data_IF_006111195228
#
_entry.id   IF_006111195228
#
_cell.length_a   1.000
_cell.length_b   1.000
_cell.length_c   1.000
_cell.angle_alpha   90.00
_cell.angle_beta   90.00
_cell.angle_gamma   90.00
#
_symmetry.space_group_name_H-M   'P 1'
#
loop_
_entity.id
_entity.type
_entity.pdbx_description
1 polymer ?
#
# COMPACT_ATOMS: atom_id res chain seq x y z
N UNK A 1 21.41 -21.55 18.06
CA UNK A 1 19.57 -20.84 17.57
C UNK A 1 19.89 -21.05 16.33
N UNK A 2 18.77 -21.79 15.97
CA UNK A 2 18.94 -22.22 14.45
C UNK A 2 18.01 -20.91 13.40
N UNK A 3 18.70 -19.94 12.76
CA UNK A 3 18.56 -19.18 12.09
C UNK A 3 17.47 -19.48 11.07
N UNK A 4 16.61 -20.03 11.02
CA UNK A 4 15.73 -20.08 9.85
C UNK A 4 14.91 -19.05 9.58
N UNK A 5 15.45 -18.26 8.84
CA UNK A 5 14.85 -17.39 7.81
C UNK A 5 14.03 -17.93 7.32
N UNK A 6 12.13 -17.66 7.02
CA UNK A 6 11.39 -18.04 6.48
C UNK A 6 11.64 -18.44 4.80
N UNK A 7 10.97 -19.02 4.23
CA UNK A 7 11.73 -19.11 2.72
C UNK A 7 11.12 -17.70 1.98
N UNK A 8 11.83 -17.31 1.38
CA UNK A 8 11.56 -15.99 0.20
C UNK A 8 10.65 -16.31 -0.48
N UNK A 9 10.42 -17.33 -1.16
CA UNK A 9 9.41 -16.88 -1.81
C UNK A 9 8.05 -18.23 -1.39
N UNK A 10 6.92 -17.54 -1.98
CA UNK A 10 5.53 -17.96 -1.60
C UNK A 10 4.55 -18.39 -2.43
N UNK A 11 3.85 -19.90 -2.56
CA UNK A 11 3.07 -20.09 -3.88
C UNK A 11 1.77 -19.33 -2.91
N UNK A 12 0.89 -19.20 -4.11
CA UNK A 12 -0.73 -18.38 -3.46
C UNK A 12 -1.46 -19.45 -5.00
N UNK A 13 -2.10 -20.39 -4.42
CA UNK A 13 -3.46 -20.71 -5.55
C UNK A 13 -4.62 -20.24 -5.40
N UNK A 14 -4.94 -19.42 -6.94
CA UNK A 14 -5.74 -18.92 -6.74
C UNK A 14 -6.80 -19.09 -8.44
N UNK A 15 -7.96 -18.88 -8.98
CA UNK A 15 -8.95 -19.41 -10.00
C UNK A 15 -8.08 -18.88 -11.30
N UNK A 16 -7.29 -17.43 -11.06
CA UNK A 16 -6.15 -17.53 -12.01
C UNK A 16 -4.96 -18.41 -12.37
N UNK A 17 -4.58 -19.75 -11.50
CA UNK A 17 -3.14 -20.16 -11.46
C UNK A 17 -2.96 -20.68 -10.60
N UNK A 18 -1.32 -21.13 -10.17
CA UNK A 18 -0.40 -20.47 -9.28
C UNK A 18 0.16 -19.26 -9.24
N UNK A 19 0.25 -18.83 -8.96
CA UNK A 19 1.08 -17.75 -8.59
C UNK A 19 2.74 -18.09 -7.49
N UNK A 20 3.94 -17.44 -8.22
CA UNK A 20 4.67 -17.64 -7.26
C UNK A 20 5.32 -16.23 -7.18
N UNK A 21 5.64 -15.60 -5.76
CA UNK A 21 5.99 -14.52 -5.25
C UNK A 21 7.53 -14.91 -4.34
N UNK A 22 8.38 -14.06 -4.98
CA UNK A 22 9.47 -13.53 -3.70
C UNK A 22 10.16 -13.04 -3.45
N UNK A 23 9.89 -12.32 -2.05
CA UNK A 23 9.57 -10.96 -1.47
C UNK A 23 10.53 -9.83 -1.60
N UNK A 24 11.96 -10.79 -1.89
CA UNK A 24 12.80 -10.13 -1.74
C UNK A 24 13.50 -9.40 -3.32
N UNK A 25 13.17 -10.06 -3.89
CA UNK A 25 13.28 -9.50 -5.43
C UNK A 25 12.17 -8.52 -6.43
N UNK A 26 11.02 -9.14 -5.55
CA UNK A 26 9.78 -8.81 -6.22
C UNK A 26 9.11 -9.14 -6.92
N UNK A 27 9.70 -10.15 -7.59
CA UNK A 27 9.37 -11.34 -8.74
C UNK A 27 8.14 -11.93 -8.41
N UNK A 28 7.12 -11.56 -9.62
CA UNK A 28 6.07 -12.69 -9.81
C UNK A 28 5.91 -13.35 -10.83
N UNK A 29 5.32 -14.59 -11.32
CA UNK A 29 5.12 -15.85 -11.82
C UNK A 29 3.76 -16.08 -11.67
N UNK A 30 3.02 -15.93 -12.88
CA UNK A 30 1.99 -16.58 -12.20
C UNK A 30 1.80 -17.62 -13.74
N UNK A 31 1.61 -19.01 -13.35
CA UNK A 31 1.66 -20.34 -14.41
C UNK A 31 -0.14 -20.44 -14.44
N UNK A 32 -0.41 -19.84 -15.29
CA UNK A 32 -1.84 -19.71 -15.31
C UNK A 32 -2.28 -20.94 -16.45
N UNK A 33 -1.42 -21.94 -17.28
CA UNK A 33 -1.50 -23.24 -17.71
C UNK A 33 -2.18 -24.21 -16.48
N UNK A 34 -1.73 -24.02 -14.81
CA UNK A 34 -1.79 -25.12 -14.14
C UNK A 34 -3.42 -24.60 -13.49
N UNK A 35 -4.30 -25.43 -13.38
CA UNK A 35 -5.41 -25.47 -13.28
C UNK A 35 -5.20 -25.82 -11.64
N UNK A 36 -6.11 -25.13 -10.29
CA UNK A 36 -5.65 -25.13 -8.99
C UNK A 36 -7.06 -25.61 -8.71
N UNK A 37 -7.12 -26.71 -7.78
CA UNK A 37 -8.19 -27.01 -7.19
C UNK A 37 -9.04 -26.28 -6.07
N UNK A 38 -10.65 -25.97 -6.49
CA UNK A 38 -10.48 -24.94 -5.75
C UNK A 38 -10.44 -25.02 -4.01
N UNK A 39 -10.00 -26.17 -3.70
CA UNK A 39 -9.99 -27.08 -2.22
C UNK A 39 -8.20 -26.25 -1.79
N UNK A 40 -7.50 -25.44 -3.10
CA UNK A 40 -6.32 -25.30 -2.52
C UNK A 40 -5.94 -23.60 -2.73
N UNK A 41 -7.51 -23.25 -3.20
CA UNK A 41 -7.51 -21.56 -3.05
C UNK A 41 -6.85 -21.05 -2.12
N UNK A 42 -6.24 -19.97 -1.95
CA UNK A 42 -5.82 -18.80 -0.50
C UNK A 42 -7.09 -18.02 -0.38
N UNK A 43 -7.57 -18.51 0.91
CA UNK A 43 -8.51 -17.65 1.46
C UNK A 43 -8.32 -16.11 1.57
N UNK A 44 -7.45 -15.46 2.06
CA UNK A 44 -7.27 -14.12 2.26
C UNK A 44 -6.72 -13.73 0.97
N UNK A 45 -6.82 -12.29 0.94
CA UNK A 45 -6.78 -11.65 0.26
C UNK A 45 -4.93 -11.41 -0.31
N UNK A 46 -5.01 -11.38 -1.58
CA UNK A 46 -3.30 -11.10 -2.16
C UNK A 46 -2.66 -10.45 -1.44
N UNK A 47 -3.38 -9.04 -1.02
CA UNK A 47 -2.53 -8.10 -0.62
C UNK A 47 -3.57 -7.23 0.83
N UNK A 48 -3.01 -7.09 1.96
CA UNK A 48 -3.67 -6.20 3.01
C UNK A 48 -3.06 -4.92 3.29
N UNK A 49 -3.61 -4.16 3.47
CA UNK A 49 -3.30 -2.62 4.24
C UNK A 49 -3.60 -3.20 5.38
N UNK A 50 -2.60 -2.18 6.46
CA UNK A 50 -3.24 -2.00 7.70
C UNK A 50 -2.63 -0.81 8.44
N UNK A 51 -3.38 0.44 8.57
CA UNK A 51 -3.73 1.92 9.80
C UNK A 51 -3.26 0.69 10.88
N UNK A 52 -1.29 1.32 11.13
CA UNK A 52 -1.41 0.77 12.47
C UNK A 52 -1.86 1.86 13.56
N UNK A 53 -2.13 3.57 12.74
CA UNK A 53 -2.48 4.69 13.83
C UNK A 53 -2.69 5.76 13.32
N UNK A 54 -3.83 6.13 13.91
CA UNK A 54 -4.81 7.59 12.76
C UNK A 54 -3.63 8.77 13.35
N UNK A 55 -3.05 8.88 14.30
CA UNK A 55 -1.98 9.86 14.42
C UNK A 55 -0.82 10.11 13.22
N UNK A 56 -1.53 11.12 12.78
CA UNK A 56 0.13 12.16 12.02
C UNK A 56 -0.29 13.14 12.01
N UNK A 57 1.10 13.87 11.93
CA UNK A 57 1.22 15.19 12.23
C UNK A 57 1.56 16.05 11.16
N UNK A 58 0.83 15.90 9.99
CA UNK A 58 0.17 16.63 8.92
C UNK A 58 -0.97 16.47 8.94
N UNK A 59 -1.74 17.37 7.96
CA UNK A 59 -2.91 17.72 7.86
C UNK A 59 -3.45 18.52 6.55
N UNK A 60 -3.03 17.21 5.36
CA UNK A 60 -3.23 17.51 3.91
C UNK A 60 -4.86 17.40 3.91
N UNK A 61 -5.32 18.15 3.00
CA UNK A 61 -6.87 18.68 3.40
C UNK A 61 -7.77 17.48 1.81
N UNK A 62 -6.74 16.37 1.45
CA UNK A 62 -6.89 15.51 0.37
C UNK A 62 -6.64 14.15 1.55
N UNK A 63 -6.41 14.29 2.24
CA UNK A 63 -6.17 13.34 3.89
C UNK A 63 -7.28 12.47 3.89
N UNK A 64 -7.83 11.44 3.57
CA UNK A 64 -9.16 10.12 3.74
C UNK A 64 -8.70 9.54 5.14
N UNK A 65 -7.82 9.43 5.78
CA UNK A 65 -7.15 9.20 7.19
C UNK A 65 -8.34 9.99 8.11
N UNK A 66 -8.58 10.06 9.29
CA UNK A 66 -9.42 9.83 10.14
C UNK A 66 -8.25 10.61 11.39
N UNK A 67 -8.21 11.56 11.68
CA UNK A 67 -7.00 12.09 12.59
C UNK A 67 -7.79 12.10 13.96
N UNK A 68 -7.31 10.64 14.32
CA UNK A 68 -7.35 11.15 16.19
C UNK A 68 -6.33 9.82 16.41
N UNK A 69 -5.93 9.59 18.07
CA UNK A 69 -4.93 8.99 18.59
C UNK A 69 -5.33 7.64 18.68
N UNK A 70 -5.87 7.22 17.65
CA UNK A 70 -6.49 5.69 17.52
C UNK A 70 -5.05 4.96 17.11
N UNK A 71 -4.66 3.37 17.68
CA UNK A 71 -3.70 2.67 17.41
C UNK A 71 -4.00 1.29 17.65
N UNK A 72 -3.38 0.63 17.07
CA UNK A 72 -3.38 -0.76 16.77
C UNK A 72 -2.42 -1.75 18.05
N UNK A 73 -2.79 -2.56 18.57
CA UNK A 73 -1.97 -3.23 19.78
C UNK A 73 -0.94 -4.08 18.98
N UNK A 74 0.07 -4.13 19.19
CA UNK A 74 1.12 -5.07 18.90
C UNK A 74 1.00 -6.61 18.95
N UNK A 75 0.18 -7.29 19.97
CA UNK A 75 0.02 -8.62 19.87
C UNK A 75 -1.52 -8.91 18.83
N UNK A 76 -2.13 -8.08 18.39
CA UNK A 76 -3.68 -7.85 17.71
C UNK A 76 -3.02 -7.91 15.91
N UNK A 77 -1.95 -6.62 15.68
CA UNK A 77 -1.42 -6.98 14.74
C UNK A 77 -0.31 -8.25 14.13
N UNK A 78 0.07 -9.02 15.15
CA UNK A 78 1.30 -10.22 14.88
C UNK A 78 -0.01 -11.37 14.35
N UNK A 79 -0.59 -11.49 15.39
CA UNK A 79 -1.78 -12.77 15.30
C UNK A 79 -2.34 -12.44 13.88
N UNK A 80 -2.86 -11.21 13.30
CA UNK A 80 -3.63 -11.01 11.82
C UNK A 80 -2.25 -11.07 10.96
N UNK A 81 -1.38 -10.95 10.94
CA UNK A 81 -0.07 -11.18 10.19
C UNK A 81 -0.04 -12.21 9.89
N UNK A 82 0.32 -13.41 11.01
CA UNK A 82 0.23 -15.23 11.63
C UNK A 82 -0.86 -15.26 10.62
N UNK A 83 -1.75 -15.54 10.91
CA UNK A 83 -3.15 -15.64 9.79
C UNK A 83 -3.33 -15.46 8.52
N UNK A 84 -2.97 -14.50 8.44
CA UNK A 84 -2.71 -13.48 6.64
C UNK A 84 -1.74 -14.39 6.06
N UNK A 85 -0.56 -14.43 6.62
CA UNK A 85 0.43 -15.41 6.34
C UNK A 85 0.34 -16.67 5.77
N UNK A 86 -0.44 -17.66 6.82
CA UNK A 86 -1.03 -19.26 6.78
C UNK A 86 -1.80 -18.87 5.64
N UNK A 87 -2.13 -18.07 5.15
CA UNK A 87 -3.55 -18.15 4.65
C UNK A 87 -3.46 -17.79 2.99
N UNK A 88 -1.96 -17.71 2.70
CA UNK A 88 -1.82 -16.72 1.75
C UNK A 88 -1.93 -15.80 1.31
N UNK A 89 -1.98 -14.92 2.02
CA UNK A 89 -1.69 -13.45 1.62
C UNK A 89 0.37 -13.40 1.22
N UNK A 90 0.13 -12.56 0.11
CA UNK A 90 1.68 -12.42 -0.29
C UNK A 90 2.25 -11.08 0.32
N UNK A 91 1.51 -10.25 0.87
CA UNK A 91 2.32 -9.17 1.13
C UNK A 91 1.44 -8.08 1.99
N UNK A 92 1.70 -7.23 2.98
CA UNK A 92 1.08 -6.39 4.16
C UNK A 92 1.68 -5.10 3.96
N UNK A 93 1.01 -3.95 3.63
CA UNK A 93 1.35 -2.94 3.66
C UNK A 93 0.89 -1.59 4.87
N UNK A 94 1.90 -1.47 5.74
CA UNK A 94 1.43 -0.67 7.14
C UNK A 94 1.31 0.74 6.55
N UNK A 95 0.11 1.44 7.04
CA UNK A 95 -0.39 2.53 6.65
C UNK A 95 -0.99 3.27 7.91
N UNK A 96 -1.68 4.19 7.86
CA UNK A 96 -2.39 5.17 8.72
C UNK A 96 -2.29 6.17 8.94
N UNK A 97 -2.49 7.27 9.58
CA UNK A 97 -2.51 8.72 9.66
C UNK A 97 -0.69 8.55 9.15
N UNK A 98 0.33 8.64 10.17
CA UNK A 98 1.74 8.37 10.15
C UNK A 98 2.14 6.90 10.49
N UNK A 99 2.92 5.56 9.76
CA UNK A 99 2.84 4.84 10.66
C UNK A 99 4.08 4.44 11.42
N UNK A 100 5.10 5.23 11.29
CA UNK A 100 6.61 6.01 11.75
C UNK A 100 6.18 6.29 13.01
N UNK A 101 4.71 6.91 13.16
CA UNK A 101 4.50 7.16 14.97
C UNK A 101 4.10 6.30 15.50
N UNK A 102 3.27 4.65 15.48
CA UNK A 102 3.53 4.14 16.03
C UNK A 102 4.16 3.55 16.85
N UNK A 103 4.09 3.24 18.26
CA UNK A 103 5.30 3.29 18.87
C UNK A 103 6.29 1.98 18.91
N UNK A 104 5.41 0.78 18.50
CA UNK A 104 5.91 -0.66 17.80
C UNK A 104 6.18 -0.71 16.48
N UNK A 105 6.33 0.37 15.49
CA UNK A 105 6.31 0.28 14.31
C UNK A 105 7.65 -0.84 13.83
N UNK A 106 8.63 -0.57 14.25
CA UNK A 106 9.85 -1.06 13.49
C UNK A 106 10.18 -2.61 14.47
N UNK A 107 9.35 -2.53 15.57
CA UNK A 107 8.98 -4.00 15.96
C UNK A 107 7.88 -4.53 14.86
N UNK A 108 6.69 -4.48 14.48
CA UNK A 108 6.01 -4.72 13.75
C UNK A 108 6.60 -5.53 12.28
N UNK A 109 7.14 -4.33 11.79
CA UNK A 109 8.22 -4.50 10.42
C UNK A 109 8.95 -5.68 10.56
N UNK A 110 9.65 -6.17 12.03
CA UNK A 110 10.73 -6.75 12.63
C UNK A 110 10.01 -8.24 12.42
N UNK A 111 8.99 -8.15 13.48
CA UNK A 111 8.12 -9.38 13.01
C UNK A 111 7.72 -10.11 12.19
N UNK A 112 7.19 -9.34 11.12
CA UNK A 112 6.67 -9.81 9.89
C UNK A 112 7.56 -10.06 9.08
N UNK A 113 8.92 -9.37 8.93
CA UNK A 113 10.03 -10.24 8.40
C UNK A 113 10.64 -11.23 8.67
N UNK A 114 10.13 -11.19 9.92
CA UNK A 114 11.43 -12.73 10.70
C UNK A 114 10.26 -13.72 10.43
N UNK A 115 9.58 -13.52 11.26
CA UNK A 115 8.18 -15.19 11.76
C UNK A 115 7.49 -14.94 10.60
N UNK A 116 7.07 -14.37 9.82
CA UNK A 116 6.37 -14.57 7.90
C UNK A 116 6.97 -14.46 6.82
N UNK A 117 6.20 -15.00 5.78
CA UNK A 117 6.85 -14.90 4.67
C UNK A 117 6.27 -13.68 4.26
N UNK A 118 5.36 -12.94 4.24
CA UNK A 118 4.60 -11.67 4.02
C UNK A 118 6.02 -10.92 3.36
N UNK A 119 5.93 -10.23 2.47
CA UNK A 119 6.10 -8.77 1.62
C UNK A 119 5.86 -7.74 2.77
N UNK A 120 7.11 -7.28 3.19
CA UNK A 120 6.88 -5.97 4.01
C UNK A 120 6.68 -4.63 3.47
N UNK A 121 5.76 -3.70 3.63
CA UNK A 121 5.57 -2.57 2.99
C UNK A 121 5.16 -1.50 3.91
N UNK A 122 5.59 0.00 3.54
CA UNK A 122 4.81 0.79 3.98
C UNK A 122 4.96 2.36 3.29
N UNK A 123 3.53 3.02 3.23
CA UNK A 123 3.49 4.16 3.15
C UNK A 123 3.40 5.42 4.38
N UNK A 124 4.60 6.19 3.93
CA UNK A 124 4.84 7.61 4.41
C UNK A 124 4.92 9.08 4.21
N UNK A 125 4.72 9.96 5.19
CA UNK A 125 5.26 10.95 3.87
C UNK A 125 6.80 11.52 4.30
N UNK A 126 7.23 10.50 4.47
CA UNK A 126 9.08 10.70 4.70
C UNK A 126 9.68 11.06 5.72
N UNK A 127 9.07 12.05 6.30
CA UNK A 127 9.78 13.09 7.10
C UNK A 127 10.28 12.66 8.14
N UNK A 128 10.05 11.39 9.28
CA UNK A 128 10.47 10.88 10.50
C UNK A 128 11.47 9.39 9.80
N UNK A 129 11.92 9.60 8.57
CA UNK A 129 12.67 8.32 8.03
C UNK A 129 14.25 9.06 8.51
N UNK A 130 15.10 8.69 9.00
CA UNK A 130 16.10 9.73 9.49
C UNK A 130 17.42 8.41 9.14
N UNK A 131 18.65 8.73 9.40
CA UNK A 131 19.55 7.06 9.33
C UNK A 131 19.19 6.60 10.56
N UNK A 132 18.94 6.99 11.80
CA UNK A 132 18.75 5.91 12.79
C UNK A 132 17.44 4.65 12.29
N UNK A 133 15.88 5.44 12.30
CA UNK A 133 14.99 4.69 11.94
C UNK A 133 15.32 3.55 10.22
N UNK A 134 16.36 4.32 9.49
CA UNK A 134 16.56 3.34 8.39
C UNK A 134 17.78 2.58 8.39
N UNK A 135 18.51 2.11 10.02
CA UNK A 135 19.49 1.14 10.17
C UNK A 135 18.44 0.05 10.88
N UNK A 136 17.38 0.53 11.84
CA UNK A 136 16.28 -0.22 12.45
C UNK A 136 15.93 -1.45 11.71
N UNK A 137 15.42 -0.39 10.39
CA UNK A 137 14.58 -0.90 9.48
C UNK A 137 15.10 -2.02 8.95
N UNK A 138 16.17 -1.94 8.52
CA UNK A 138 16.80 -2.95 7.53
C UNK A 138 17.07 -4.11 7.17
N UNK A 139 16.37 -4.44 6.10
CA UNK A 139 16.29 -5.81 6.54
C UNK A 139 14.64 -6.54 6.87
N UNK A 140 14.15 -5.90 7.07
CA UNK A 140 12.89 -6.22 7.84
C UNK A 140 11.62 -5.41 6.61
N UNK A 141 12.03 -4.63 5.77
CA UNK A 141 11.30 -4.15 4.67
C UNK A 141 11.52 -4.76 3.66
N UNK A 142 10.77 -4.90 2.25
CA UNK A 142 10.58 -4.86 1.60
C UNK A 142 10.62 -3.68 -0.22
N UNK A 143 9.69 -3.20 0.25
CA UNK A 143 9.53 -2.09 -0.14
C UNK A 143 8.70 -0.34 0.43
N UNK A 144 9.31 0.63 -0.08
CA UNK A 144 8.60 1.59 1.00
C UNK A 144 7.87 2.67 -0.56
N UNK A 145 6.61 2.99 0.29
CA UNK A 145 6.23 4.22 -0.56
C UNK A 145 5.88 5.91 0.08
N UNK A 146 6.41 6.61 -0.84
CA UNK A 146 7.09 7.77 -0.15
C UNK A 146 5.87 8.88 -0.54
N UNK A 147 4.91 9.66 -0.12
CA UNK A 147 3.70 10.29 -0.84
C UNK A 147 4.43 11.98 -0.95
N UNK A 148 4.38 12.25 -2.13
CA UNK A 148 5.00 13.03 -3.13
C UNK A 148 3.80 14.02 -3.94
N UNK A 149 3.64 14.94 -3.11
CA UNK A 149 2.47 15.58 -3.89
C UNK A 149 2.84 17.36 -4.67
N UNK A 150 3.46 17.06 -6.11
CA UNK A 150 3.62 18.14 -6.22
C UNK A 150 5.50 18.54 -5.89
N UNK A 151 5.81 19.43 -6.35
CA UNK A 151 7.38 19.56 -6.29
C UNK A 151 7.41 21.07 -5.81
N UNK A 152 8.56 21.58 -4.72
CA UNK A 152 8.81 22.53 -4.24
C UNK A 152 7.87 23.09 -3.66
N UNK A 153 7.56 24.17 -4.12
CA UNK A 153 6.33 25.37 -3.59
C UNK A 153 4.80 24.56 -3.50
N UNK A 154 4.47 23.70 -4.57
CA UNK A 154 3.18 23.13 -4.57
C UNK A 154 3.31 22.07 -3.43
N UNK A 155 4.41 21.00 -3.19
CA UNK A 155 4.49 20.22 -2.08
C UNK A 155 4.32 20.59 -0.77
N UNK A 156 5.02 21.98 -0.80
CA UNK A 156 5.22 22.72 0.34
C UNK A 156 3.64 23.42 1.01
N UNK A 157 3.24 23.73 -0.36
CA UNK A 157 1.59 24.24 0.12
C UNK A 157 0.55 22.59 0.88
N UNK A 158 0.77 21.80 0.11
CA UNK A 158 -0.27 20.63 0.16
C UNK A 158 0.18 19.84 1.32
N UNK A 159 1.83 19.73 1.75
CA UNK A 159 2.02 19.24 3.11
C UNK A 159 2.26 19.70 3.90
N UNK A 160 2.23 20.87 3.61
CA UNK A 160 3.20 22.02 4.67
C UNK A 160 4.38 21.65 5.48
N UNK A 161 5.33 21.40 4.82
CA UNK A 161 6.72 20.70 5.17
C UNK A 161 7.94 21.09 4.07
N UNK A 162 8.96 21.18 4.35
CA UNK A 162 9.82 21.83 3.37
C UNK A 162 10.53 20.47 2.71
N UNK A 163 10.11 20.79 0.92
CA UNK A 163 10.60 19.59 0.04
C UNK A 163 11.65 19.36 -0.20
N UNK A 164 12.77 20.44 0.29
CA UNK A 164 14.06 20.16 0.27
C UNK A 164 14.74 19.09 1.52
N UNK A 165 13.77 18.96 2.67
CA UNK A 165 14.15 17.94 3.90
C UNK A 165 13.95 17.10 3.37
N UNK A 166 12.35 16.67 2.50
CA UNK A 166 12.20 15.44 2.12
C UNK A 166 13.09 14.78 0.77
N UNK A 167 13.36 15.76 0.69
CA UNK A 167 14.76 15.04 -0.81
C UNK A 167 16.30 15.00 -0.02
N UNK A 168 16.11 15.36 1.21
CA UNK A 168 17.34 14.74 2.24
C UNK A 168 17.02 13.42 2.53
N UNK A 169 15.70 13.07 2.63
CA UNK A 169 15.05 11.74 3.56
C UNK A 169 15.10 10.91 2.48
N UNK A 170 14.64 11.16 0.94
CA UNK A 170 14.60 10.25 0.22
C UNK A 170 15.80 9.25 0.12
N UNK A 171 17.17 9.77 0.78
CA UNK A 171 18.58 9.06 0.71
C UNK A 171 18.27 7.90 1.77
N UNK A 172 17.60 8.26 2.82
CA UNK A 172 17.89 7.33 4.22
C UNK A 172 16.84 6.10 3.95
N UNK A 173 15.25 7.11 2.87
CA UNK A 173 14.48 5.78 2.73
C UNK A 173 15.54 4.67 1.67
N UNK A 174 16.13 5.15 0.32
CA UNK A 174 16.43 3.94 -0.53
C UNK A 174 17.96 2.99 0.36
N UNK A 175 18.47 3.64 1.60
CA UNK A 175 19.14 2.86 2.29
C UNK A 175 18.24 1.67 3.25
N UNK A 176 17.03 1.75 3.06
CA UNK A 176 16.22 0.29 3.92
C UNK A 176 15.89 -0.18 2.95
N UNK A 177 15.24 -0.15 1.60
CA UNK A 177 14.78 -0.94 0.69
C UNK A 177 14.21 0.12 -0.82
N UNK A 178 14.43 -0.26 -1.75
CA UNK A 178 13.14 -0.31 -2.95
C UNK A 178 12.29 0.24 -2.61
N UNK A 179 12.31 1.55 -3.27
CA UNK A 179 10.69 2.68 -3.02
C UNK A 179 10.22 2.98 -4.07
N UNK A 180 9.07 3.82 -3.97
CA UNK A 180 8.39 4.29 -4.83
C UNK A 180 7.79 5.44 -4.65
N UNK A 181 7.13 6.36 -5.55
CA UNK A 181 6.85 7.59 -4.87
C UNK A 181 5.08 7.40 -4.94
N UNK A 182 4.01 7.92 -4.17
CA UNK A 182 2.48 7.91 -4.32
C UNK A 182 3.02 9.66 -4.84
N UNK A 183 1.85 10.26 -5.64
CA UNK A 183 0.99 11.28 -5.87
C UNK A 183 -0.40 11.19 -6.15
N UNK A 184 -1.04 12.30 -5.55
CA UNK A 184 -2.23 12.60 -5.43
C UNK A 184 -2.45 13.41 -6.79
N UNK A 185 -3.37 12.81 -7.61
CA UNK A 185 -3.60 14.44 -8.80
C UNK A 185 -4.66 14.38 -9.23
N UNK A 186 -4.64 15.74 -9.01
CA UNK A 186 -5.84 16.62 -9.17
C UNK A 186 -5.23 18.31 -10.03
N UNK A 187 -5.98 19.08 -9.84
CA UNK A 187 -5.66 20.22 -10.67
C UNK A 187 -4.03 20.69 -10.47
N UNK A 188 -3.84 20.48 -9.25
CA UNK A 188 -3.01 21.22 -8.65
C UNK A 188 -1.45 20.66 -9.10
N UNK A 189 -1.46 18.84 -9.41
CA UNK A 189 -0.29 18.01 -8.99
C UNK A 189 -0.38 17.75 -10.13
N UNK A 190 -1.59 17.63 -10.97
CA UNK A 190 -1.14 17.22 -12.64
C UNK A 190 -0.12 17.90 -13.42
N UNK A 191 -0.34 19.22 -13.84
CA UNK A 191 0.70 19.76 -14.36
C UNK A 191 2.06 19.64 -13.93
N UNK A 192 2.90 19.09 -12.48
CA UNK A 192 3.89 18.76 -12.17
C UNK A 192 4.24 17.23 -12.46
N UNK A 193 3.61 16.77 -12.87
CA UNK A 193 3.69 15.02 -12.99
C UNK A 193 5.12 14.99 -13.56
N UNK A 194 5.21 15.51 -14.65
CA UNK A 194 7.31 15.31 -15.37
C UNK A 194 7.94 15.55 -14.51
N UNK A 195 8.06 16.92 -13.62
CA UNK A 195 9.11 17.02 -12.78
C UNK A 195 8.74 16.20 -11.74
N UNK A 196 7.30 15.64 -10.93
CA UNK A 196 7.60 14.48 -10.34
C UNK A 196 8.03 13.27 -10.16
N UNK A 197 7.94 13.02 -11.28
CA UNK A 197 8.52 11.60 -12.06
C UNK A 197 10.05 11.89 -12.04
N UNK A 198 10.63 13.12 -12.46
CA UNK A 198 11.86 13.36 -12.77
C UNK A 198 12.86 13.38 -11.55
N UNK A 199 12.30 14.31 -10.73
CA UNK A 199 12.92 14.02 -9.41
C UNK A 199 12.93 12.63 -8.53
N UNK A 200 11.76 11.95 -8.85
CA UNK A 200 11.23 10.93 -8.12
C UNK A 200 12.58 9.44 -8.70
N UNK A 201 12.82 9.73 -9.91
CA UNK A 201 13.91 9.00 -10.55
C UNK A 201 15.17 9.67 -10.22
N UNK A 202 15.34 10.68 -10.10
CA UNK A 202 17.03 11.15 -9.35
C UNK A 202 17.24 10.76 -8.46
N UNK A 203 16.24 10.67 -7.55
CA UNK A 203 16.13 9.98 -5.89
C UNK A 203 16.52 8.79 -6.01
N UNK A 204 16.23 7.81 -7.09
CA UNK A 204 16.65 6.58 -7.19
C UNK A 204 15.29 5.74 -6.28
N UNK A 205 14.05 6.11 -6.80
CA UNK A 205 12.83 5.87 -7.17
C UNK A 205 12.14 4.52 -8.50
N UNK A 206 12.03 3.61 -8.16
CA UNK A 206 11.47 2.69 -9.38
C UNK A 206 10.19 2.86 -9.73
N UNK A 207 9.09 3.19 -9.21
CA UNK A 207 8.09 3.47 -9.34
C UNK A 207 6.83 4.81 -8.75
N UNK A 208 6.25 5.22 -9.86
CA UNK A 208 5.63 6.06 -9.88
C UNK A 208 3.70 5.76 -9.56
N UNK A 209 2.95 5.43 -8.37
CA UNK A 209 1.89 5.44 -7.94
C UNK A 209 1.31 6.94 -8.42
N UNK A 210 -0.22 6.74 -9.38
CA UNK A 210 -1.06 8.07 -9.69
C UNK A 210 -2.11 7.22 -9.08
N UNK A 211 -2.40 8.66 -8.03
CA UNK A 211 -3.70 8.29 -7.69
C UNK A 211 -4.53 9.25 -7.28
N UNK A 212 -5.56 9.22 -8.74
CA UNK A 212 -6.58 10.36 -9.02
C UNK A 212 -7.29 10.52 -7.35
N UNK A 213 -7.46 11.98 -7.72
CA UNK A 213 -7.75 12.71 -6.66
C UNK A 213 -9.38 11.39 -5.64
N UNK A 214 -9.51 11.14 -5.07
CA UNK A 214 -11.27 10.62 -4.59
C UNK A 214 -11.88 12.13 -3.51
N UNK A 215 -13.13 11.95 -3.96
CA UNK A 215 -14.02 12.95 -2.79
C UNK A 215 -13.40 12.56 -1.29
N UNK A 216 -12.83 13.55 -0.77
CA UNK A 216 -12.47 13.55 0.76
C UNK A 216 -13.48 14.86 1.22
N UNK A 217 -13.73 14.83 2.29
CA UNK A 217 -14.37 16.01 3.16
C UNK A 217 -15.43 16.80 2.50
N UNK A 218 -14.62 17.73 2.44
CA UNK A 218 -15.11 18.96 1.10
C UNK A 218 -14.57 18.96 -0.23
N UNK A 219 -13.50 18.48 -0.55
CA UNK A 219 -12.61 17.92 -1.71
C UNK A 219 -13.56 17.31 -2.67
N UNK A 220 -13.89 17.27 -3.98
CA UNK A 220 -14.02 16.83 -4.99
C UNK A 220 -13.34 15.86 -5.71
N UNK A 221 -13.72 14.59 -6.28
CA UNK A 221 -12.92 13.76 -7.08
C UNK A 221 -12.29 14.62 -8.13
N UNK A 222 -10.99 14.23 -8.51
CA UNK A 222 -10.52 14.27 -9.41
C UNK A 222 -11.56 14.58 -11.10
N UNK A 223 -11.88 15.72 -11.61
CA UNK A 223 -12.43 15.97 -12.96
C UNK A 223 -12.42 15.29 -14.07
N UNK A 224 -13.20 14.73 -14.63
CA UNK A 224 -13.36 14.24 -16.03
C UNK A 224 -12.01 14.65 -17.05
N UNK A 225 -11.68 16.54 -17.14
CA UNK A 225 -11.15 16.57 -17.74
C UNK A 225 -9.66 16.49 -17.17
N UNK A 226 -9.34 16.76 -15.62
CA UNK A 226 -8.02 16.16 -14.99
C UNK A 226 -8.09 14.31 -15.27
N UNK A 227 -8.94 13.49 -15.22
CA UNK A 227 -8.27 12.63 -15.71
C UNK A 227 -8.38 12.02 -17.32
N UNK A 228 -8.74 12.97 -18.57
CA UNK A 228 -8.27 12.68 -19.63
C UNK A 228 -7.04 13.20 -19.78
N UNK A 229 -6.84 14.24 -19.11
CA UNK A 229 -5.38 14.51 -19.13
C UNK A 229 -4.67 14.06 -18.50
N UNK A 230 -4.75 13.46 -17.68
CA UNK A 230 -3.81 12.35 -16.76
C UNK A 230 -3.84 11.21 -17.74
N UNK A 231 -4.55 10.62 -18.81
CA UNK A 231 -4.27 9.42 -19.70
C UNK A 231 -3.86 9.97 -20.42
N UNK A 232 -3.22 11.30 -21.59
CA UNK A 232 -2.55 11.50 -22.22
C UNK A 232 -1.34 12.02 -21.67
N UNK A 233 -1.09 12.04 -20.49
CA UNK A 233 0.05 12.13 -20.04
C UNK A 233 1.01 10.60 -19.76
N UNK A 234 -0.16 9.69 -19.18
CA UNK A 234 0.36 8.07 -19.44
C UNK A 234 0.73 7.81 -20.65
N UNK A 235 -0.02 7.72 -21.44
CA UNK A 235 0.31 7.39 -22.89
C UNK A 235 1.63 7.91 -23.45
N UNK A 236 1.79 9.53 -23.25
CA UNK A 236 3.10 9.96 -23.77
C UNK A 236 4.39 9.78 -22.86
N UNK A 237 3.87 8.94 -21.77
CA UNK A 237 5.19 8.89 -20.89
C UNK A 237 6.45 8.36 -21.03
N UNK A 238 7.52 8.66 -21.41
CA UNK A 238 8.74 7.70 -21.75
C UNK A 238 10.04 7.70 -20.70
N UNK A 239 9.76 8.29 -19.65
CA UNK A 239 10.37 8.15 -18.24
C UNK A 239 10.91 6.65 -17.62
N UNK A 240 11.76 6.81 -17.01
CA UNK A 240 12.66 5.43 -16.65
C UNK A 240 11.65 4.80 -15.52
N UNK A 241 10.49 5.22 -14.66
CA UNK A 241 9.75 4.75 -13.55
C UNK A 241 8.41 3.84 -14.17
N UNK A 242 8.34 2.96 -13.57
CA UNK A 242 7.19 2.07 -13.64
C UNK A 242 5.74 2.97 -13.65
N UNK A 243 4.81 3.51 -14.16
CA UNK A 243 4.23 3.77 -13.94
C UNK A 243 2.77 2.59 -12.66
N UNK A 244 2.05 3.29 -12.24
CA UNK A 244 1.19 1.84 -11.04
C UNK A 244 0.00 3.32 -11.18
N UNK A 245 -1.14 2.27 -11.14
CA UNK A 245 -2.52 3.09 -10.70
C UNK A 245 -3.14 2.19 -9.79
N UNK A 246 -4.14 2.56 -8.49
CA UNK A 246 -5.13 2.30 -8.35
C UNK A 246 -5.91 1.43 -8.70
N UNK A 247 -6.85 0.11 -8.24
CA UNK A 247 -7.19 -0.71 -9.40
C UNK A 247 -8.43 0.01 -9.46
N UNK A 248 -9.47 0.99 -8.32
CA UNK A 248 -10.42 1.63 -8.13
C UNK A 248 -10.49 2.88 -9.27
N UNK A 249 -9.01 3.27 -9.96
CA UNK A 249 -9.23 4.34 -10.77
C UNK A 249 -8.50 3.81 -12.13
N UNK A 250 -8.32 2.28 -12.42
CA UNK A 250 -7.82 1.88 -13.28
C UNK A 250 -8.27 2.22 -14.61
N UNK A 251 -9.88 1.80 -14.20
CA UNK A 251 -10.48 2.41 -16.01
C UNK A 251 -10.28 3.23 -16.76
N UNK A 252 -10.12 2.85 -17.99
CA UNK A 252 -9.65 3.54 -19.15
C UNK A 252 -8.17 4.07 -18.90
N UNK A 253 -7.24 3.58 -18.41
CA UNK A 253 -5.95 3.27 -18.14
C UNK A 253 -5.31 1.95 -19.11
N UNK A 254 -4.06 2.12 -19.63
CA UNK A 254 -3.58 1.25 -20.36
C UNK A 254 -2.94 -0.02 -19.11
N UNK A 255 -3.47 -1.04 -18.32
CA UNK A 255 -2.69 -1.63 -17.39
C UNK A 255 -2.40 -3.06 -17.95
N UNK A 256 -1.83 -3.59 -17.03
CA UNK A 256 -1.35 -4.48 -17.14
C UNK A 256 -1.53 -5.28 -16.00
N UNK A 257 -2.96 -6.02 -15.94
CA UNK A 257 -3.15 -7.43 -14.99
C UNK A 257 -3.04 -8.38 -15.28
N UNK A 258 -2.29 -9.39 -14.98
CA UNK A 258 -2.58 -11.04 -15.40
C UNK A 258 -3.84 -11.47 -14.71
N UNK A 259 -3.85 -10.77 -13.46
CA UNK A 259 -4.59 -11.76 -12.18
C UNK A 259 -6.33 -11.01 -12.35
N UNK A 260 -6.51 -11.25 -13.31
CA UNK A 260 -7.98 -10.49 -13.74
C UNK A 260 -9.20 -11.17 -12.87
N UNK A 261 -9.14 -12.18 -12.39
CA UNK A 261 -9.96 -13.17 -11.31
C UNK A 261 -10.03 -12.77 -10.24
N UNK A 262 -8.57 -12.55 -9.34
CA UNK A 262 -8.29 -12.14 -8.32
C UNK A 262 -8.77 -10.47 -8.11
N UNK A 263 -9.90 -10.21 -8.16
CA UNK A 263 -10.41 -8.78 -8.04
C UNK A 263 -11.09 -8.85 -6.75
N UNK A 264 -11.68 -8.05 -6.30
CA UNK A 264 -12.19 -6.96 -4.83
C UNK A 264 -11.23 -7.97 -3.73
N UNK A 265 -12.05 -8.77 -2.65
CA UNK A 265 -11.72 -8.86 -1.65
C UNK A 265 -10.43 -10.14 -1.38
N UNK A 266 -10.62 -10.96 -2.61
CA UNK A 266 -9.47 -11.54 -3.46
C UNK A 266 -7.87 -10.93 -3.40
N UNK A 267 -7.99 -9.50 -4.21
CA UNK A 267 -7.05 -8.73 -4.42
C UNK A 267 -6.49 -7.93 -3.32
N UNK A 268 -7.16 -7.75 -2.15
CA UNK A 268 -6.98 -6.63 -1.77
C UNK A 268 -8.09 -6.55 -0.54
N UNK A 269 -7.61 -6.40 0.99
CA UNK A 269 -7.84 -5.68 1.99
C UNK A 269 -7.59 -4.82 2.88
N UNK A 270 -8.20 -3.76 3.39
CA UNK A 270 -7.57 -2.88 4.22
C UNK A 270 -8.30 -2.91 6.09
N UNK A 271 -7.41 -3.08 6.48
CA UNK A 271 -7.71 -2.87 8.22
C UNK A 271 -7.25 -1.38 8.73
N UNK A 272 -8.56 -0.87 9.53
CA UNK A 272 -7.90 0.45 9.44
C UNK A 272 -7.60 0.59 11.30
N UNK A 273 -7.02 1.59 11.64
CA UNK A 273 -6.89 2.16 13.14
C UNK A 273 -7.37 1.47 14.42
N UNK A 274 -8.65 1.60 13.78
CA UNK A 274 -9.69 1.24 14.93
C UNK A 274 -10.18 -0.36 14.85
N UNK A 275 -9.09 -1.25 14.04
CA UNK A 275 -9.30 -2.36 14.24
C UNK A 275 -10.30 -3.44 13.04
N UNK A 276 -11.42 -1.94 12.45
CA UNK A 276 -12.05 -2.56 11.37
C UNK A 276 -11.35 -2.89 9.91
N UNK A 277 -11.73 -4.12 9.62
CA UNK A 277 -11.40 -4.71 8.19
C UNK A 277 -12.39 -4.35 7.01
N UNK A 278 -12.17 -3.58 6.12
CA UNK A 278 -13.36 -2.91 5.01
C UNK A 278 -12.25 -3.37 3.58
N UNK A 279 -13.23 -3.22 2.33
CA UNK A 279 -13.21 -3.83 1.31
C UNK A 279 -11.89 -2.83 0.45
N UNK A 280 -11.63 -1.54 1.36
CA UNK A 280 -11.03 -0.28 0.84
C UNK A 280 -10.39 0.82 1.90
N UNK A 281 -9.62 1.66 1.68
CA UNK A 281 -8.95 2.98 2.77
C UNK A 281 -10.24 3.55 2.72
N UNK A 282 -11.46 3.69 1.32
CA UNK A 282 -12.00 4.52 1.40
C UNK A 282 -13.78 4.16 1.74
N UNK A 283 -13.80 3.12 1.89
CA UNK A 283 -15.36 2.01 2.17
C UNK A 283 -15.65 2.34 3.70
N UNK A 284 -16.90 2.79 3.61
CA UNK A 284 -17.70 3.06 5.21
C UNK A 284 -18.14 1.65 5.39
N UNK A 285 -18.27 0.78 4.52
CA UNK A 285 -18.65 -0.77 5.00
C UNK A 285 -17.65 -1.20 5.65
N UNK A 286 -17.49 -2.30 6.77
CA UNK A 286 -16.50 -3.10 7.34
C UNK A 286 -17.16 -3.72 8.34
N UNK A 287 -16.25 -4.99 8.98
CA UNK A 287 -16.40 -5.65 9.96
C UNK A 287 -15.46 -5.67 10.89
N UNK A 288 -15.65 -5.48 12.31
CA UNK A 288 -14.89 -4.85 13.37
C UNK A 288 -14.10 -6.82 13.47
N UNK A 289 -12.97 -6.71 13.81
CA UNK A 289 -11.68 -7.03 14.20
C UNK A 289 -11.48 -7.66 15.70
N UNK A 290 -12.84 -7.50 16.51
CA UNK A 290 -12.42 -7.34 17.96
C UNK A 290 -11.32 -8.39 18.42
N UNK A 291 -11.14 -9.55 19.26
CA UNK A 291 -10.42 -10.49 19.35
C UNK A 291 -10.28 -11.52 18.36
N UNK A 292 -10.99 -11.35 16.97
CA UNK A 292 -11.10 -12.51 16.03
C UNK A 292 -10.16 -12.91 14.72
N UNK A 293 -10.94 -14.04 14.66
CA UNK A 293 -9.85 -14.39 13.09
C UNK A 293 -10.50 -13.04 12.04
N UNK A 294 -8.87 -12.60 10.87
CA UNK A 294 -9.24 -12.04 10.08
C UNK A 294 -10.16 -12.55 8.63
N UNK A 295 -10.28 -13.57 8.95
CA UNK A 295 -10.70 -14.63 7.73
C UNK A 295 -12.37 -14.77 8.36
N UNK A 296 -12.54 -15.04 9.44
CA UNK A 296 -13.98 -15.21 9.54
C UNK A 296 -14.52 -13.59 9.68
N UNK A 297 -13.69 -12.36 9.67
CA UNK A 297 -14.14 -11.08 9.20
C UNK A 297 -14.29 -11.05 7.99
N UNK A 298 -13.34 -11.52 6.91
CA UNK A 298 -13.41 -11.31 5.69
C UNK A 298 -14.50 -12.07 4.89
N UNK A 299 -15.39 -13.30 5.35
CA UNK A 299 -16.54 -14.06 5.32
C UNK A 299 -17.48 -13.35 5.44
N UNK A 300 -17.77 -12.67 6.82
CA UNK A 300 -18.75 -11.73 6.68
C UNK A 300 -18.57 -10.50 6.39
N UNK A 301 -17.50 -9.91 5.71
CA UNK A 301 -17.61 -8.78 4.71
C UNK A 301 -18.45 -9.24 3.48
N UNK A 302 -17.72 -10.32 2.90
CA UNK A 302 -17.94 -11.07 1.53
C UNK A 302 -19.64 -11.26 1.77
N UNK A 303 -20.13 -11.91 2.61
CA UNK A 303 -21.35 -12.15 2.64
C UNK A 303 -22.02 -10.56 3.16
N UNK A 304 -21.76 -9.44 3.16
CA UNK A 304 -22.43 -8.44 3.34
C UNK A 304 -22.27 -7.24 2.41
N UNK A 305 -21.39 -7.63 1.28
CA UNK A 305 -21.12 -6.90 0.38
C UNK A 305 -22.41 -7.67 -1.14
N UNK A 306 -22.56 -8.84 -0.64
CA UNK A 306 -23.39 -9.65 -1.74
C UNK A 306 -24.93 -8.95 -1.78
N UNK A 307 -25.89 -9.16 -0.19
CA UNK A 307 -26.45 -8.46 0.49
C UNK A 307 -26.88 -7.02 0.23
N UNK A 308 -25.93 -6.15 -0.59
CA UNK A 308 -25.99 -5.03 -0.22
C UNK A 308 -25.87 -4.26 -1.78
N UNK A 309 -25.67 -5.73 -2.98
CA UNK A 309 -25.86 -5.44 -4.26
C UNK A 309 -27.31 -6.09 -4.75
N UNK A 310 -27.79 -6.98 -4.41
CA UNK A 310 -29.46 -7.02 -4.82
C UNK A 310 -30.31 -6.44 -4.23
#
# INVERSE_FOLDING_TARGET
MNNHRPDRCKLRGSPAGLHLFNRTTGMNVLLDEIAVPAALHSRAPRQVSIALTNRCDLACAHCYAHKSQDELRFDAVTRWLAELDASGTLGVGFGGGEPTLHPEFVKLCQYAAQETRLSVSFTTHGHHVDRELSERLRGSVNFIRVSMDGVGATYEFIRRRSFAELLVRLRDVRSISRFGVNVVVNEHTLPELDEVARVSADAGACELLLLPQMPVRSLLAASADTLQRLRRWVDGYKGPLKLCINESSAEGFPTCDPLVQENGLRAYAHIDAMGVLRPSSYSGIGVQLSDGSVLHALDQLAHGLVENDT
#
